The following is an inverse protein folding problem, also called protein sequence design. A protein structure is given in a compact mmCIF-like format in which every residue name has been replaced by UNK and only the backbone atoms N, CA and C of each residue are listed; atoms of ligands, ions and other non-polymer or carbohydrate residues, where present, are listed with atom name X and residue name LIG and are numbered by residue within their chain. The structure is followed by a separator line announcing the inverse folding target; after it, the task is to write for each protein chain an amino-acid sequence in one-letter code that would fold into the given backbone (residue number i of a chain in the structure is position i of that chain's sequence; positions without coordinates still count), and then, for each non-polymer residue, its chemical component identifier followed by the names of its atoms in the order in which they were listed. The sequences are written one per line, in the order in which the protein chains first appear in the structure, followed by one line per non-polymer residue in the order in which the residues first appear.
data_IF_176398071869
#
_entry.id   IF_176398071869
#
_cell.length_a   1.000
_cell.length_b   1.000
_cell.length_c   1.000
_cell.angle_alpha   90.00
_cell.angle_beta   90.00
_cell.angle_gamma   90.00
#
_symmetry.space_group_name_H-M   'P 1'
#
loop_
_entity.id
_entity.type
_entity.pdbx_description
1 polymer ?
#
# COMPACT_ATOMS: atom_id res chain seq x y z
N UNK A 1 -3.43 1.47 26.76
CA UNK A 1 -4.90 1.24 25.78
C UNK A 1 -4.89 0.38 24.77
N UNK A 2 -5.92 -0.85 24.92
CA UNK A 2 -6.27 -1.94 24.42
C UNK A 2 -6.92 -1.52 23.21
N UNK A 3 -7.21 -2.05 22.08
CA UNK A 3 -7.99 -2.26 20.89
C UNK A 3 -8.31 -3.23 20.14
N UNK A 4 -9.13 -3.66 19.93
CA UNK A 4 -9.68 -5.17 19.18
C UNK A 4 -10.02 -4.28 17.39
N UNK A 5 -9.82 -4.83 16.84
CA UNK A 5 -9.75 -4.88 14.92
C UNK A 5 -10.02 -6.03 14.47
N UNK A 6 -11.72 -5.49 13.96
CA UNK A 6 -12.39 -6.81 12.76
C UNK A 6 -11.32 -6.60 11.44
N UNK A 7 -11.20 -8.26 10.99
CA UNK A 7 -10.26 -8.50 9.96
C UNK A 7 -10.92 -7.83 8.74
N UNK A 8 -12.30 -7.78 8.63
CA UNK A 8 -12.74 -7.29 7.07
C UNK A 8 -13.44 -6.12 7.36
N UNK A 9 -13.07 -5.25 8.36
CA UNK A 9 -13.32 -3.34 8.78
C UNK A 9 -13.02 -2.81 7.08
N UNK A 10 -14.38 -2.34 6.62
CA UNK A 10 -13.59 -0.91 5.82
C UNK A 10 -13.17 0.02 6.15
N UNK A 11 -12.84 0.07 7.18
CA UNK A 11 -11.55 1.32 8.25
C UNK A 11 -10.41 0.88 8.40
N UNK A 12 -10.12 -0.08 7.67
CA UNK A 12 -8.52 -0.47 7.84
C UNK A 12 -8.49 -0.61 6.92
N UNK A 13 -7.19 -0.36 6.46
CA UNK A 13 -6.27 0.19 4.76
C UNK A 13 -5.50 -1.34 4.35
N UNK A 14 -4.56 -1.63 5.56
CA UNK A 14 -3.43 -2.67 5.67
C UNK A 14 -3.07 -3.22 7.15
N UNK A 15 -2.55 -4.24 6.96
CA UNK A 15 -2.17 -4.38 8.48
C UNK A 15 -0.54 -5.16 7.92
N UNK A 16 0.28 -3.94 8.20
CA UNK A 16 1.61 -4.60 8.60
C UNK A 16 2.56 -4.88 9.57
N UNK A 17 3.68 -6.06 9.47
CA UNK A 17 4.05 -6.85 10.64
C UNK A 17 5.42 -6.04 10.88
N UNK A 18 5.19 -4.73 11.80
CA UNK A 18 6.15 -4.26 12.07
C UNK A 18 7.36 -4.62 13.00
N UNK A 19 7.18 -6.09 13.51
CA UNK A 19 8.19 -6.56 14.13
C UNK A 19 7.65 -7.74 14.54
N UNK A 20 8.11 -9.23 15.03
CA UNK A 20 8.03 -10.60 15.01
C UNK A 20 8.24 -10.79 16.59
N UNK A 21 7.80 -10.85 17.70
CA UNK A 21 8.16 -10.98 18.92
C UNK A 21 8.11 -12.65 19.30
N UNK A 22 9.36 -13.01 20.49
CA UNK A 22 9.52 -14.42 20.85
C UNK A 22 8.07 -14.50 22.15
N UNK A 23 7.19 -15.37 21.93
CA UNK A 23 6.42 -15.37 23.12
C UNK A 23 5.78 -17.07 22.68
N UNK A 24 6.02 -17.23 24.14
CA UNK A 24 5.21 -18.92 24.34
C UNK A 24 3.82 -19.05 24.52
N UNK A 25 3.00 -17.96 24.99
CA UNK A 25 1.56 -18.09 24.68
C UNK A 25 1.04 -16.88 23.91
N UNK A 26 -0.18 -17.99 23.02
CA UNK A 26 -1.23 -17.11 22.46
C UNK A 26 -1.85 -16.06 22.92
N UNK A 27 -2.51 -16.25 24.44
CA UNK A 27 -2.59 -14.80 24.76
C UNK A 27 -1.93 -14.00 25.68
N UNK A 28 -1.83 -12.81 24.91
CA UNK A 28 -0.86 -11.78 25.87
C UNK A 28 -1.21 -11.43 27.51
N UNK A 29 -2.23 -11.82 27.51
CA UNK A 29 -2.84 -10.87 29.11
C UNK A 29 -1.83 -10.44 30.12
N UNK A 30 -0.98 -11.51 30.07
CA UNK A 30 -0.09 -10.84 31.20
C UNK A 30 0.97 -9.57 31.10
N UNK A 31 0.71 -9.25 30.12
CA UNK A 31 1.58 -7.87 29.70
C UNK A 31 0.41 -6.71 30.24
N UNK A 32 -0.99 -6.69 30.53
CA UNK A 32 -1.79 -6.11 31.15
C UNK A 32 -1.03 -5.29 32.63
N UNK A 33 -0.40 -6.08 33.48
CA UNK A 33 -0.27 -5.81 34.99
C UNK A 33 1.10 -5.25 34.32
N UNK A 34 1.91 -5.24 33.59
CA UNK A 34 3.57 -4.49 33.53
C UNK A 34 3.32 -3.46 33.04
N UNK A 35 4.55 -3.10 33.08
CA UNK A 35 4.75 -1.88 32.95
C UNK A 35 6.58 -1.18 32.38
N UNK A 36 6.38 0.01 31.44
CA UNK A 36 7.82 0.42 31.31
C UNK A 36 9.28 -1.43 30.53
N UNK A 37 10.04 -0.97 31.08
CA UNK A 37 10.97 -2.42 29.76
C UNK A 37 10.45 -3.78 30.38
N UNK A 38 9.52 -4.30 31.43
CA UNK A 38 9.04 -5.50 31.98
C UNK A 38 7.72 -5.48 30.64
N UNK A 39 7.36 -4.77 29.80
CA UNK A 39 6.09 -5.39 29.22
C UNK A 39 6.95 -5.25 27.79
N UNK A 40 8.07 -5.16 27.66
CA UNK A 40 8.59 -5.24 26.46
C UNK A 40 8.78 -6.45 25.66
N UNK A 41 8.42 -6.96 25.13
CA UNK A 41 8.58 -8.66 24.41
C UNK A 41 10.05 -8.52 23.28
N UNK A 42 10.45 -9.22 23.84
CA UNK A 42 12.18 -9.80 22.89
C UNK A 42 11.78 -9.98 21.16
N UNK A 43 12.38 -9.67 20.62
CA UNK A 43 12.18 -9.90 18.79
C UNK A 43 12.71 -10.54 18.74
N UNK A 44 12.22 -11.80 18.30
CA UNK A 44 12.20 -13.26 17.01
C UNK A 44 13.12 -12.76 15.84
N UNK A 45 14.81 -13.11 16.68
CA UNK A 45 15.95 -12.87 16.07
C UNK A 45 16.55 -14.63 15.47
N UNK A 46 15.12 -14.61 14.17
CA UNK A 46 15.83 -16.22 13.43
C UNK A 46 15.54 -15.71 12.13
N UNK A 47 16.80 -15.93 11.41
CA UNK A 47 16.96 -15.91 9.72
C UNK A 47 16.29 -16.79 9.21
N UNK A 48 15.13 -16.90 8.65
CA UNK A 48 14.99 -17.45 7.23
C UNK A 48 13.91 -16.76 6.69
N UNK A 49 14.23 -16.99 5.43
CA UNK A 49 13.29 -15.57 4.47
C UNK A 49 11.52 -16.61 4.17
N UNK A 50 10.85 -15.99 5.19
CA UNK A 50 9.50 -16.31 4.48
C UNK A 50 9.34 -15.66 3.60
N UNK A 51 9.23 -16.43 2.58
CA UNK A 51 8.55 -16.22 1.45
C UNK A 51 7.63 -15.04 1.05
N UNK A 52 8.40 -13.61 0.64
CA UNK A 52 7.38 -12.47 -0.28
C UNK A 52 7.02 -13.48 -1.76
N UNK A 53 6.11 -14.48 -1.48
CA UNK A 53 5.57 -14.84 -2.92
C UNK A 53 4.42 -13.84 -2.68
N UNK A 54 4.05 -12.99 -3.16
CA UNK A 54 2.89 -12.40 -3.64
C UNK A 54 3.41 -11.00 -4.70
N UNK A 55 3.28 -10.82 -5.73
CA UNK A 55 4.21 -10.37 -6.92
C UNK A 55 4.02 -8.90 -6.48
N UNK A 56 3.90 -7.37 -6.94
CA UNK A 56 3.90 -6.28 -7.08
C UNK A 56 2.40 -6.20 -8.15
N UNK A 57 1.62 -5.98 -7.47
CA UNK A 57 0.14 -5.59 -8.07
C UNK A 57 0.74 -4.84 -9.27
N UNK A 58 1.20 -4.29 -10.51
CA UNK A 58 1.35 -3.11 -11.12
C UNK A 58 0.29 -2.03 -11.02
N UNK A 59 1.22 -1.06 -10.64
CA UNK A 59 0.44 0.26 -10.91
C UNK A 59 0.36 0.33 -12.47
N UNK A 60 -0.94 0.68 -13.03
CA UNK A 60 -0.29 1.09 -14.48
C UNK A 60 -0.34 2.77 -14.34
N UNK A 61 1.29 2.75 -14.07
CA UNK A 61 1.15 4.23 -14.92
C UNK A 61 0.91 4.77 -16.71
N UNK A 62 -0.11 5.62 -16.17
CA UNK A 62 -0.21 6.38 -17.58
C UNK A 62 1.19 6.70 -17.78
N UNK A 63 1.49 6.11 -18.98
CA UNK A 63 3.24 6.54 -20.16
C UNK A 63 2.48 7.68 -20.31
N UNK A 64 3.66 8.93 -19.41
CA UNK A 64 4.28 10.14 -20.69
C UNK A 64 3.23 10.57 -22.10
N UNK A 65 2.39 11.58 -22.04
CA UNK A 65 3.32 12.66 -22.60
C UNK A 65 3.32 12.29 -24.26
N UNK A 66 2.90 12.34 -24.85
CA UNK A 66 3.09 13.41 -26.39
C UNK A 66 3.06 14.78 -26.21
N UNK A 67 4.22 15.62 -26.64
CA UNK A 67 4.52 16.72 -26.49
C UNK A 67 3.88 17.52 -27.81
N UNK A 68 3.32 18.46 -27.28
CA UNK A 68 3.59 20.20 -27.90
C UNK A 68 2.60 20.48 -29.13
N UNK A 69 2.08 21.47 -29.16
CA UNK A 69 1.30 22.11 -30.27
C UNK A 69 1.95 22.79 -31.13
N UNK A 70 1.54 22.80 -32.40
CA UNK A 70 2.12 24.00 -33.67
C UNK A 70 0.81 23.79 -34.46
N UNK A 71 0.85 25.22 -34.39
CA UNK A 71 -0.47 26.14 -35.45
C UNK A 71 -0.13 26.34 -36.88
N UNK A 72 -0.95 26.64 -37.56
CA UNK A 72 -0.83 27.31 -38.81
C UNK A 72 -0.81 25.64 -40.13
N UNK A 73 -1.46 25.76 -41.31
CA UNK A 73 -2.80 26.71 -42.00
C UNK A 73 -3.07 25.85 -42.80
N UNK A 74 -3.77 25.67 -43.58
CA UNK A 74 -4.03 25.35 -44.95
C UNK A 74 -5.58 26.19 -45.38
N UNK A 75 -4.87 27.62 -46.41
CA UNK A 75 -5.78 28.25 -47.32
C UNK A 75 -6.62 27.27 -47.92
N UNK A 76 -7.75 27.79 -48.58
CA UNK A 76 -8.55 27.73 -49.59
C UNK A 76 -8.12 27.20 -50.42
N UNK A 77 -9.06 26.49 -51.01
CA UNK A 77 -9.65 26.30 -52.15
C UNK A 77 -10.80 25.80 -52.69
N UNK A 78 -11.82 26.71 -53.31
CA UNK A 78 -12.74 26.29 -53.88
C UNK A 78 -13.69 25.04 -54.01
N UNK A 79 -14.87 24.92 -54.41
CA UNK A 79 -15.94 25.40 -54.76
C UNK A 79 -17.51 25.03 -54.84
N UNK A 80 -18.65 25.00 -55.17
CA UNK A 80 -19.85 24.77 -55.10
C UNK A 80 -20.64 25.10 -53.76
N UNK A 81 -21.84 25.45 -53.60
CA UNK A 81 -22.73 26.08 -54.69
C UNK A 81 -23.98 25.27 -54.03
N UNK A 82 -24.73 25.83 -52.92
CA UNK A 82 -26.58 25.50 -53.02
C UNK A 82 -26.74 26.57 -52.27
N UNK A 83 -27.87 27.47 -53.30
CA UNK A 83 -29.25 27.57 -53.19
C UNK A 83 -29.14 29.02 -51.89
#
# INVERSE_FOLDING_TARGET
MERTFPLSSPKIEKIDVAARGDVRRAKLYYLRGRVGKAARVRERRYVAPEKVAAAPVAEPAPAAADEAPVAETDAATTESSDS
#
